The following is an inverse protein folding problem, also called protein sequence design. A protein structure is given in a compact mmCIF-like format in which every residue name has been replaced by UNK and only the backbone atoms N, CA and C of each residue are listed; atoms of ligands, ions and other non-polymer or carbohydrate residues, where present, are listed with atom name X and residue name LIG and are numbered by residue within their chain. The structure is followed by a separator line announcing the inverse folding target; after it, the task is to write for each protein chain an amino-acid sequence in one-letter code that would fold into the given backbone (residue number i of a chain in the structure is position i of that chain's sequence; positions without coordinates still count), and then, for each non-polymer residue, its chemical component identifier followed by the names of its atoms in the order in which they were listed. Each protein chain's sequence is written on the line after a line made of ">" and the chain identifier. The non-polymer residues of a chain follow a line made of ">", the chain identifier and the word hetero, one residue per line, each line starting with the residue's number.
data_IF_373886817590
#
_entry.id   IF_373886817590
#
_cell.length_a   1.000
_cell.length_b   1.000
_cell.length_c   1.000
_cell.angle_alpha   90.00
_cell.angle_beta   90.00
_cell.angle_gamma   90.00
#
_symmetry.space_group_name_H-M   'P 1'
#
loop_
_entity.id
_entity.type
_entity.pdbx_description
1 polymer ?
#
# COMPACT_ATOMS: atom_id res chain seq x y z
N UNK A 1 -19.86 4.92 -10.49
CA UNK A 1 -20.15 4.51 -9.18
C UNK A 1 -18.60 4.67 -8.98
N UNK A 2 -18.32 5.25 -7.28
CA UNK A 2 -17.13 5.58 -7.05
C UNK A 2 -15.87 4.16 -7.12
N UNK A 3 -15.15 4.22 -8.26
CA UNK A 3 -14.60 2.97 -8.12
C UNK A 3 -13.55 3.04 -6.74
N UNK A 4 -13.47 1.70 -6.09
CA UNK A 4 -12.80 1.50 -5.11
C UNK A 4 -11.49 1.12 -5.73
N UNK A 5 -10.44 1.37 -4.52
CA UNK A 5 -9.07 0.73 -5.04
C UNK A 5 -9.39 -0.31 -3.77
N UNK A 6 -9.59 -1.55 -3.53
CA UNK A 6 -9.24 -2.45 -3.04
C UNK A 6 -8.13 -3.27 -2.41
N UNK A 7 -7.60 -3.06 -2.15
CA UNK A 7 -6.60 -3.67 -1.53
C UNK A 7 -6.82 -5.03 -1.23
N UNK A 8 -6.91 -6.87 -1.62
CA UNK A 8 -7.02 -7.83 -1.30
C UNK A 8 -5.35 -8.57 -0.74
N UNK A 9 -5.08 -8.14 0.17
CA UNK A 9 -3.89 -8.90 0.48
C UNK A 9 -3.41 -10.25 0.28
N UNK A 10 -2.69 -10.74 -0.67
CA UNK A 10 -2.18 -12.13 -0.49
C UNK A 10 -1.23 -11.96 -0.04
N UNK A 11 -0.67 -11.96 1.56
CA UNK A 11 0.08 -11.92 2.29
C UNK A 11 1.40 -13.19 2.47
N UNK A 12 2.23 -13.00 2.02
CA UNK A 12 3.37 -14.18 2.34
C UNK A 12 3.80 -13.85 3.53
N UNK A 13 3.67 -14.70 4.38
CA UNK A 13 4.36 -14.83 5.67
C UNK A 13 5.04 -15.27 5.67
N UNK A 14 6.60 -14.82 6.21
CA UNK A 14 7.66 -15.47 6.07
C UNK A 14 7.79 -16.44 7.06
N UNK A 15 7.05 -16.35 7.98
CA UNK A 15 6.40 -17.91 8.81
C UNK A 15 4.88 -17.67 9.04
N UNK A 16 3.93 -18.81 8.62
CA UNK A 16 3.32 -18.43 8.55
C UNK A 16 2.88 -18.26 10.26
N UNK A 17 4.01 -18.49 11.02
CA UNK A 17 3.79 -18.32 12.99
C UNK A 17 4.49 -17.32 13.21
N UNK A 18 4.45 -16.07 13.19
CA UNK A 18 5.16 -15.08 13.83
C UNK A 18 6.23 -15.27 15.19
N UNK A 19 6.46 -15.14 15.63
CA UNK A 19 7.20 -15.57 16.83
C UNK A 19 6.48 -14.23 18.00
N UNK A 20 5.69 -14.74 18.71
CA UNK A 20 5.37 -13.63 19.82
C UNK A 20 6.40 -13.04 20.67
N UNK A 21 7.17 -13.56 20.67
CA UNK A 21 8.69 -12.72 21.57
C UNK A 21 9.73 -13.05 20.22
N UNK A 22 10.15 -11.38 19.37
CA UNK A 22 11.20 -11.53 18.47
C UNK A 22 12.40 -11.04 19.36
N UNK A 23 13.80 -11.54 18.98
CA UNK A 23 14.97 -10.45 19.56
C UNK A 23 14.98 -9.23 19.08
N UNK A 24 14.35 -8.65 18.36
CA UNK A 24 14.58 -7.20 17.84
C UNK A 24 13.39 -6.73 17.29
N UNK A 25 12.52 -5.86 17.08
CA UNK A 25 11.72 -5.02 16.92
C UNK A 25 12.23 -3.87 16.73
N UNK A 26 11.51 -3.07 15.15
CA UNK A 26 10.63 -3.72 14.34
C UNK A 26 11.11 -4.66 13.60
N UNK A 27 9.98 -5.83 13.28
CA UNK A 27 10.51 -6.82 12.18
C UNK A 27 9.51 -6.91 11.26
N UNK A 28 9.86 -7.34 9.66
CA UNK A 28 8.58 -7.92 9.01
C UNK A 28 7.97 -9.21 9.27
N UNK A 29 6.66 -9.18 9.18
CA UNK A 29 6.36 -10.36 9.56
C UNK A 29 5.59 -11.13 7.78
N UNK A 30 5.20 -10.30 7.28
CA UNK A 30 5.20 -10.69 5.71
C UNK A 30 5.02 -9.60 4.92
N UNK A 31 4.82 -9.86 3.80
CA UNK A 31 4.53 -9.07 2.35
C UNK A 31 3.73 -9.52 1.38
N UNK A 32 2.99 -8.62 1.18
CA UNK A 32 1.99 -9.17 -0.36
C UNK A 32 2.57 -9.28 -1.20
N UNK A 33 2.05 -10.02 -2.49
CA UNK A 33 2.11 -9.73 -3.51
C UNK A 33 1.95 -8.25 -4.02
N UNK A 34 2.10 -7.75 -5.34
CA UNK A 34 1.45 -6.30 -5.60
C UNK A 34 0.08 -6.88 -6.22
N UNK A 35 -0.59 -5.84 -5.78
CA UNK A 35 -2.55 -6.22 -6.21
C UNK A 35 -2.24 -4.94 -6.92
N UNK A 36 -3.28 -5.27 -8.15
CA UNK A 36 -3.01 -4.19 -9.07
C UNK A 36 -4.51 -4.25 -10.00
N UNK A 37 -4.75 -3.06 -9.83
CA UNK A 37 -5.80 -2.70 -10.65
C UNK A 37 -5.26 -1.69 -12.17
N UNK A 38 -5.51 -2.83 -13.63
CA UNK A 38 -5.71 -2.19 -14.79
C UNK A 38 -5.92 -0.95 -14.98
N UNK A 39 -7.45 -0.58 -14.77
CA UNK A 39 -8.04 0.60 -14.88
C UNK A 39 -8.65 1.30 -13.82
N UNK A 40 -8.32 2.12 -13.25
CA UNK A 40 -8.67 2.93 -11.81
C UNK A 40 -9.60 4.03 -12.78
N UNK A 41 -9.07 4.91 -13.72
CA UNK A 41 -9.59 5.79 -14.22
C UNK A 41 -9.46 5.31 -16.35
N UNK A 42 -10.62 5.34 -16.77
CA UNK A 42 -10.66 5.57 -18.16
C UNK A 42 -11.39 7.08 -18.87
N UNK A 43 -10.56 7.27 -19.78
CA UNK A 43 -10.80 8.60 -20.07
C UNK A 43 -11.27 7.76 -22.00
N UNK A 44 -11.79 8.56 -22.52
CA UNK A 44 -12.33 8.10 -24.30
C UNK A 44 -10.97 8.65 -24.74
N UNK A 45 -10.15 9.64 -24.32
CA UNK A 45 -8.90 10.08 -25.17
C UNK A 45 -7.74 10.12 -24.39
N UNK A 46 -6.42 9.96 -24.91
CA UNK A 46 -4.99 10.37 -23.96
C UNK A 46 -5.08 12.06 -23.62
N UNK A 47 -4.82 11.67 -22.18
CA UNK A 47 -4.52 12.54 -21.69
C UNK A 47 -3.00 12.15 -21.10
N UNK A 48 -3.15 14.01 -20.63
CA UNK A 48 -1.30 13.81 -20.30
C UNK A 48 -1.57 13.49 -18.38
N UNK A 49 -1.31 12.35 -17.85
CA UNK A 49 -2.02 12.34 -16.50
C UNK A 49 -0.60 12.05 -15.57
N UNK A 50 -1.20 12.17 -14.08
CA UNK A 50 -0.08 11.86 -13.46
C UNK A 50 -0.93 11.08 -12.06
N UNK A 51 -1.15 10.08 -12.02
CA UNK A 51 -0.97 9.58 -10.48
C UNK A 51 -0.45 9.97 -8.76
N UNK A 52 -1.34 10.13 -8.14
CA UNK A 52 -1.24 10.70 -7.00
C UNK A 52 -1.57 9.91 -5.70
N UNK A 53 -0.93 9.94 -4.90
CA UNK A 53 -1.45 8.97 -3.58
C UNK A 53 -0.98 9.81 -1.99
N UNK A 54 -2.30 9.92 -1.44
CA UNK A 54 -1.86 9.61 0.07
C UNK A 54 -2.69 8.95 1.34
N UNK A 55 -1.43 8.44 2.26
CA UNK A 55 -1.81 7.59 3.00
C UNK A 55 -2.58 8.40 4.07
N UNK A 56 -3.73 8.18 4.56
CA UNK A 56 -4.40 8.89 5.85
C UNK A 56 -3.90 8.70 7.15
N UNK A 57 -3.34 7.36 7.76
CA UNK A 57 -3.60 6.50 9.11
C UNK A 57 -2.33 7.29 9.35
N UNK A 58 -2.68 7.17 10.51
CA UNK A 58 -1.65 8.35 11.77
C UNK A 58 -0.01 6.93 11.46
N UNK A 59 1.08 7.58 11.39
CA UNK A 59 2.58 7.35 11.52
C UNK A 59 2.99 6.37 12.93
N UNK A 60 3.48 5.53 13.46
CA UNK A 60 3.93 4.71 14.36
C UNK A 60 4.93 4.30 14.60
N UNK A 61 5.95 4.46 13.26
CA UNK A 61 7.31 3.77 13.71
C UNK A 61 7.92 4.19 12.36
N UNK A 62 8.82 3.25 11.93
CA UNK A 62 9.71 2.86 10.52
C UNK A 62 10.14 1.34 10.63
N UNK A 63 10.03 0.91 9.51
CA UNK A 63 11.02 0.12 9.52
C UNK A 63 11.35 0.00 7.82
N UNK A 64 13.38 0.08 8.33
CA UNK A 64 14.13 0.65 6.74
C UNK A 64 13.83 1.11 6.37
N UNK A 65 13.82 2.36 6.88
CA UNK A 65 13.28 3.67 6.84
C UNK A 65 11.88 3.91 5.79
N UNK A 66 11.05 3.44 5.41
CA UNK A 66 10.12 3.07 5.58
C UNK A 66 8.85 3.35 6.34
N UNK A 67 7.77 4.24 6.25
CA UNK A 67 6.63 4.57 7.67
C UNK A 67 6.04 3.36 7.89
N UNK A 68 5.64 2.92 8.83
CA UNK A 68 5.04 2.19 9.64
C UNK A 68 3.32 2.70 10.01
N UNK A 69 2.08 2.52 9.42
CA UNK A 69 0.90 2.91 9.53
C UNK A 69 0.06 2.43 11.04
N UNK A 70 -0.45 2.62 11.62
CA UNK A 70 -1.07 2.59 13.25
C UNK A 70 -1.79 0.79 13.25
N UNK A 71 -2.24 0.69 11.98
CA UNK A 71 -2.15 -0.94 11.77
C UNK A 71 -1.55 -2.20 11.17
N UNK A 72 -0.15 -1.15 11.65
CA UNK A 72 1.27 -2.39 11.79
C UNK A 72 1.69 -2.43 10.06
N UNK A 73 1.36 -2.22 9.03
CA UNK A 73 1.70 -1.87 7.51
C UNK A 73 2.42 -1.08 7.09
N UNK A 74 3.50 -1.13 6.04
CA UNK A 74 3.87 -0.02 5.13
C UNK A 74 2.98 -0.03 3.89
N UNK A 75 3.49 0.69 2.93
CA UNK A 75 2.63 0.73 1.55
C UNK A 75 3.80 1.32 0.93
N UNK A 76 3.54 0.18 -0.36
CA UNK A 76 4.62 0.70 -1.71
C UNK A 76 3.58 1.22 -3.29
N UNK A 77 3.27 1.68 -3.79
CA UNK A 77 2.46 2.08 -4.94
C UNK A 77 2.97 2.47 -6.04
N UNK A 78 2.98 1.57 -7.10
CA UNK A 78 3.59 1.76 -8.41
C UNK A 78 2.30 1.47 -9.41
N UNK A 79 2.65 1.17 -10.63
CA UNK A 79 1.50 1.29 -11.82
C UNK A 79 1.22 -0.08 -12.21
N UNK A 80 -0.18 0.09 -12.66
CA UNK A 80 -0.67 -1.10 -12.86
C UNK A 80 0.21 -1.94 -13.38
N UNK A 81 1.01 -1.89 -14.08
CA UNK A 81 2.04 -3.29 -14.93
C UNK A 81 3.08 -2.56 -14.24
N UNK A 82 3.41 -3.62 -13.31
CA UNK A 82 4.66 -3.95 -12.43
C UNK A 82 5.99 -3.62 -13.40
N UNK A 83 6.44 -3.03 -12.74
CA UNK A 83 8.19 -2.43 -13.81
C UNK A 83 7.67 -1.27 -15.06
N UNK A 84 6.75 -0.39 -15.31
CA UNK A 84 6.08 0.31 -15.92
C UNK A 84 6.68 1.59 -15.47
N UNK A 85 7.19 1.75 -14.28
CA UNK A 85 8.32 3.29 -14.16
C UNK A 85 9.17 2.68 -12.61
N UNK A 86 8.80 1.12 -12.57
CA UNK A 86 10.01 0.59 -11.61
C UNK A 86 9.36 0.07 -10.01
N UNK A 87 9.92 -0.12 -9.11
CA UNK A 87 9.85 -0.86 -8.23
C UNK A 87 9.15 -0.63 -6.98
N UNK A 88 8.28 0.87 -7.76
CA UNK A 88 6.83 1.68 -6.96
C UNK A 88 7.73 3.04 -5.71
N UNK A 89 6.68 3.46 -5.26
CA UNK A 89 6.95 4.75 -4.27
C UNK A 89 6.85 3.91 -2.87
N UNK A 90 7.71 3.98 -2.19
CA UNK A 90 7.06 3.44 -0.31
C UNK A 90 6.54 4.50 -0.11
N UNK A 91 5.33 4.44 0.79
CA UNK A 91 5.07 6.17 1.09
C UNK A 91 5.47 6.28 2.41
N UNK A 92 5.70 8.00 2.53
CA UNK A 92 6.22 8.25 3.74
C UNK A 92 5.18 9.47 4.22
N UNK A 93 5.10 9.64 5.61
CA UNK A 93 4.42 10.79 5.83
C UNK A 93 2.67 10.76 5.54
N UNK A 94 2.10 11.66 5.40
CA UNK A 94 0.43 11.70 5.54
C UNK A 94 0.38 12.73 4.07
N UNK A 95 1.68 13.52 2.94
CA UNK A 95 1.30 14.24 2.38
C UNK A 95 1.14 13.40 0.89
N UNK A 96 -0.10 14.60 0.16
CA UNK A 96 -0.31 13.71 -1.00
C UNK A 96 1.35 13.90 -2.10
N UNK A 97 1.49 12.77 -2.65
CA UNK A 97 3.06 12.44 -3.48
C UNK A 97 2.33 11.81 -4.64
N UNK A 98 3.26 12.00 -5.57
CA UNK A 98 3.58 11.59 -7.02
C UNK A 98 3.77 10.46 -6.95
N UNK A 99 3.11 9.30 -7.40
CA UNK A 99 3.22 8.08 -7.55
C UNK A 99 3.40 7.63 -8.88
N UNK A 100 2.79 7.86 -9.84
CA UNK A 100 2.80 7.47 -11.15
C UNK A 100 2.86 8.77 -12.41
N UNK A 101 3.93 9.19 -13.08
CA UNK A 101 5.01 8.29 -12.84
C UNK A 101 5.95 9.41 -11.42
N UNK A 102 6.85 8.08 -10.87
CA UNK A 102 7.67 9.12 -9.46
C UNK A 102 8.45 9.56 -9.58
N UNK A 103 8.09 11.07 -10.12
CA UNK A 103 8.67 12.72 -10.32
C UNK A 103 8.25 13.73 -10.45
N UNK A 104 6.51 13.06 -10.88
CA UNK A 104 5.60 14.65 -10.73
C UNK A 104 5.84 14.88 -12.57
N UNK A 105 6.00 13.99 -13.54
CA UNK A 105 5.63 14.31 -14.55
C UNK A 105 5.16 13.92 -15.06
N UNK A 106 4.26 14.24 -16.66
CA UNK A 106 3.08 13.77 -16.89
C UNK A 106 3.73 13.03 -18.33
N UNK A 107 3.02 11.67 -18.36
CA UNK A 107 2.47 11.09 -19.32
C UNK A 107 1.50 10.62 -19.69
N UNK A 108 1.11 10.63 -21.38
CA UNK A 108 0.35 10.42 -22.16
C UNK A 108 -0.31 8.84 -22.01
N UNK A 109 -1.73 9.15 -21.76
CA UNK A 109 -2.50 7.48 -21.32
C UNK A 109 -4.17 8.01 -21.47
N UNK A 110 -4.91 7.18 -22.30
CA UNK A 110 -6.16 7.36 -21.97
C UNK A 110 -6.73 6.32 -20.88
N UNK A 111 -6.32 5.58 -19.87
CA UNK A 111 -5.77 4.85 -18.99
C UNK A 111 -5.08 4.75 -17.75
N UNK A 112 -5.77 5.36 -16.20
CA UNK A 112 -4.77 4.90 -15.20
C UNK A 112 -4.94 3.88 -14.23
N UNK A 113 -3.99 2.59 -14.14
CA UNK A 113 -4.45 2.28 -12.97
C UNK A 113 -3.37 2.03 -12.08
N UNK A 114 -3.46 1.74 -11.32
CA UNK A 114 -2.44 1.06 -9.95
C UNK A 114 -1.93 -0.17 -9.08
N UNK A 115 -0.99 -0.01 -8.53
CA UNK A 115 -0.45 -1.40 -8.08
C UNK A 115 -0.53 -0.85 -6.93
N UNK A 116 -0.47 -1.84 -5.53
CA UNK A 116 -0.18 -1.62 -4.37
C UNK A 116 0.29 -3.39 -3.84
N UNK A 117 1.89 -2.75 -2.76
CA UNK A 117 2.09 -3.98 -1.57
C UNK A 117 2.15 -3.43 -0.40
N UNK A 118 1.29 -4.15 0.53
CA UNK A 118 2.23 -3.98 1.75
C UNK A 118 2.58 -4.79 2.49
N UNK A 119 3.45 -4.68 3.48
CA UNK A 119 4.60 -5.23 4.42
C UNK A 119 3.84 -5.07 5.83
N UNK A 120 3.98 -6.22 6.52
CA UNK A 120 3.32 -6.57 7.64
C UNK A 120 4.31 -6.85 8.91
N UNK A 121 4.17 -5.15 10.00
CA UNK A 121 5.70 -4.80 10.36
C UNK A 121 4.71 -4.70 11.88
N UNK A 122 5.79 -6.00 12.98
CA UNK A 122 5.41 -5.93 14.24
C UNK A 122 6.41 -4.62 14.81
N UNK A 123 5.82 -4.00 15.29
CA UNK A 123 6.64 -2.85 16.15
C UNK A 123 6.99 -3.30 17.85
N UNK A 124 6.18 -4.30 18.05
CA UNK A 124 6.37 -5.17 19.41
C UNK A 124 5.81 -6.02 19.65
N UNK A 125 6.35 -6.74 20.94
CA UNK A 125 5.63 -8.16 21.48
C UNK A 125 4.04 -8.28 21.17
N UNK A 126 3.84 -9.68 20.31
CA UNK A 126 2.75 -9.56 19.97
C UNK A 126 2.07 -10.85 21.08
N UNK A 127 0.87 -10.86 21.20
CA UNK A 127 0.32 -11.88 21.67
C UNK A 127 -0.12 -13.37 20.71
N UNK A 128 0.36 -14.49 21.60
CA UNK A 128 0.03 -16.00 20.86
C UNK A 128 -1.26 -15.85 20.47
N UNK A 129 -1.61 -16.18 19.62
CA UNK A 129 -3.06 -16.46 18.76
C UNK A 129 -3.19 -15.68 17.33
N UNK A 130 -4.36 -15.71 16.96
CA UNK A 130 -4.91 -15.10 15.81
C UNK A 130 -4.88 -13.48 16.11
N UNK A 131 -4.08 -12.90 14.83
CA UNK A 131 -3.88 -11.14 14.90
C UNK A 131 -5.02 -10.91 13.78
N UNK A 132 -6.02 -10.05 13.63
CA UNK A 132 -6.79 -9.48 12.85
C UNK A 132 -6.84 -8.34 12.60
N UNK A 133 -6.35 -7.99 11.20
CA UNK A 133 -6.54 -6.84 11.01
C UNK A 133 -7.64 -6.02 10.24
N UNK A 134 -8.46 -5.71 10.49
CA UNK A 134 -9.79 -5.19 9.82
C UNK A 134 -9.72 -4.69 8.80
N UNK A 135 -10.93 -4.68 7.99
CA UNK A 135 -10.82 -4.01 7.04
C UNK A 135 -11.18 -2.30 6.84
N UNK A 136 -10.15 -1.37 6.48
CA UNK A 136 -10.07 -0.03 6.66
C UNK A 136 -9.93 0.65 5.56
N UNK A 137 -10.37 2.16 5.26
CA UNK A 137 -10.07 3.12 4.32
C UNK A 137 -8.39 3.71 5.20
N UNK A 138 -7.56 3.45 4.05
CA UNK A 138 -6.35 4.35 4.62
C UNK A 138 -5.88 5.28 3.67
N UNK A 139 -6.26 5.58 2.91
CA UNK A 139 -6.18 7.00 1.89
C UNK A 139 -6.96 6.63 1.06
N UNK A 140 -6.31 7.95 -0.50
CA UNK A 140 -6.52 7.94 -1.34
C UNK A 140 -5.32 8.09 -2.63
N UNK A 141 -6.22 7.26 -3.68
CA UNK A 141 -5.38 7.48 -5.14
C UNK A 141 -6.48 8.15 -6.05
N UNK A 142 -5.05 9.60 -6.95
CA UNK A 142 -5.88 10.19 -7.52
C UNK A 142 -5.01 10.49 -9.01
N UNK A 143 -5.84 10.79 -9.74
CA UNK A 143 -4.85 11.48 -11.23
C UNK A 143 -5.50 12.65 -11.34
N UNK A 144 -4.55 13.59 -11.73
CA UNK A 144 -4.34 14.66 -12.21
C UNK A 144 -4.19 14.95 -13.73
N UNK A 145 -4.61 16.12 -14.25
CA UNK A 145 -4.08 16.31 -15.82
C UNK A 145 -3.73 17.27 -15.70
N UNK A 146 -2.30 17.67 -17.02
CA UNK A 146 -1.95 19.22 -17.33
C UNK A 146 -3.52 20.15 -17.92
N UNK A 147 -4.48 19.23 -18.46
CA UNK A 147 -5.46 19.64 -18.84
C UNK A 147 -6.60 20.02 -17.97
N UNK A 148 -6.46 21.29 -17.29
CA UNK A 148 -7.87 21.81 -16.83
C UNK A 148 -9.37 21.40 -16.56
N UNK A 149 -9.75 20.76 -18.17
CA UNK A 149 -10.79 20.19 -18.31
C UNK A 149 -11.27 19.05 -17.93
N UNK A 150 -10.13 18.22 -17.79
CA UNK A 150 -10.19 16.96 -17.07
C UNK A 150 -9.93 16.92 -15.95
N UNK A 151 -9.47 17.62 -15.44
CA UNK A 151 -9.19 17.34 -13.59
C UNK A 151 -11.07 17.73 -13.13
N UNK A 152 -11.71 18.43 -13.94
CA UNK A 152 -13.08 18.66 -13.63
C UNK A 152 -14.15 17.38 -13.51
N UNK A 153 -13.30 16.45 -14.46
CA UNK A 153 -14.48 15.22 -14.35
C UNK A 153 -14.18 13.95 -13.26
N UNK A 154 -13.72 14.56 -12.49
CA UNK A 154 -13.16 13.79 -11.09
C UNK A 154 -11.80 13.18 -11.07
N UNK A 155 -11.58 12.14 -10.58
CA UNK A 155 -10.36 11.36 -10.68
C UNK A 155 -9.74 11.22 -9.41
N UNK A 156 -10.85 10.81 -8.23
CA UNK A 156 -10.33 9.96 -6.71
C UNK A 156 -10.96 8.77 -6.72
N UNK A 157 -10.16 7.62 -5.82
CA UNK A 157 -10.16 6.35 -5.77
C UNK A 157 -10.03 6.67 -4.25
N UNK A 158 -10.95 5.69 -3.16
CA UNK A 158 -10.30 5.60 -2.08
C UNK A 158 -9.68 4.44 -2.67
N UNK A 159 -8.92 4.30 -0.98
CA UNK A 159 -7.61 2.92 -1.19
C UNK A 159 -7.93 2.36 0.44
N UNK A 160 -8.55 1.15 0.28
CA UNK A 160 -9.31 0.01 1.17
C UNK A 160 -8.51 -1.02 1.31
N UNK A 161 -8.43 -0.85 2.38
CA UNK A 161 -7.53 -2.19 2.38
C UNK A 161 -8.07 -3.43 3.43
N UNK A 162 -8.83 -4.27 2.58
CA UNK A 162 -9.61 -5.63 3.07
C UNK A 162 -8.90 -5.94 3.94
N UNK A 163 -9.67 -6.46 4.82
CA UNK A 163 -9.11 -7.19 6.64
C UNK A 163 -8.39 -8.73 6.11
N UNK A 164 -7.54 -9.04 7.18
CA UNK A 164 -6.73 -9.89 6.84
C UNK A 164 -6.29 -10.40 8.16
N UNK A 165 -6.12 -11.72 8.66
CA UNK A 165 -5.44 -12.51 9.41
C UNK A 165 -4.00 -13.08 9.65
N UNK A 166 -3.44 -13.19 10.42
CA UNK A 166 -2.09 -14.10 10.78
C UNK A 166 -1.76 -14.56 12.43
N UNK A 167 -1.16 -15.55 12.26
CA UNK A 167 -1.09 -16.43 13.63
C UNK A 167 0.01 -15.76 14.38
N UNK A 168 -0.30 -15.89 15.18
CA UNK A 168 1.28 -16.06 16.17
C UNK A 168 1.87 -17.29 17.00
N UNK A 169 2.72 -17.62 17.00
CA UNK A 169 3.25 -18.96 17.95
C UNK A 169 4.29 -18.02 19.21
N UNK A 170 3.98 -18.49 20.11
CA UNK A 170 5.40 -18.66 20.94
C UNK A 170 6.05 -19.77 20.60
N UNK A 171 7.64 -19.32 20.22
CA UNK A 171 9.09 -19.71 20.16
C UNK A 171 9.45 -19.97 21.50
N UNK A 172 9.39 -20.40 22.18
CA UNK A 172 10.67 -20.82 23.19
C UNK A 172 11.75 -21.78 22.43
N UNK A 173 13.07 -20.32 22.18
CA UNK A 173 14.55 -20.96 21.96
C UNK A 173 14.67 -22.40 22.57
N UNK A 174 15.03 -23.57 22.13
CA UNK A 174 15.41 -24.53 22.88
C UNK A 174 17.15 -24.25 22.94
N UNK A 175 17.89 -23.71 24.07
CA UNK A 175 18.61 -23.68 24.20
C UNK A 175 19.48 -25.14 24.63
N UNK A 176 19.46 -25.76 23.02
CA UNK A 176 20.32 -26.99 23.33
C UNK A 176 22.10 -26.83 22.72
#
# INVERSE_FOLDING_TARGET
>A
MPLHFIIRPDIQFSNTDAPADAFSYPYRVGRSAYYSESVLFDYCWPYYLRGQAVITRPVVGQYNGQDVYDIGVTFTIADSQESGFGEGVEMKGNNLTDVIPPNGRWYLVPRMGASIRIGAIALGRLSPGWINIPSVHVGNFSVISSNRGVNSLGGSSFIILDGFSFFVKTKTCSLS
#
